data_IF_275540555316
#
_entry.id   IF_275540555316
#
_cell.length_a   1.000
_cell.length_b   1.000
_cell.length_c   1.000
_cell.angle_alpha   90.00
_cell.angle_beta   90.00
_cell.angle_gamma   90.00
#
_symmetry.space_group_name_H-M   'P 1'
#
loop_
_entity.id
_entity.type
_entity.pdbx_description
1 polymer ?
#
# COMPACT_ATOMS: atom_id res chain seq x y z
N UNK A 1 -4.88 -16.48 10.62
CA UNK A 1 -3.54 -16.07 11.06
C UNK A 1 -2.88 -14.63 10.00
N UNK A 2 -2.73 -13.58 10.38
CA UNK A 2 -2.19 -12.38 9.89
C UNK A 2 -0.74 -12.51 9.99
N UNK A 3 0.23 -12.38 9.23
CA UNK A 3 1.30 -11.29 9.23
C UNK A 3 1.65 -10.15 8.40
N UNK A 4 2.15 -9.17 9.15
CA UNK A 4 2.96 -8.26 7.96
C UNK A 4 3.79 -8.43 7.39
N UNK A 5 3.82 -8.14 6.18
CA UNK A 5 5.06 -8.50 4.90
C UNK A 5 6.08 -7.00 5.18
N UNK A 6 5.26 -5.77 4.70
CA UNK A 6 6.21 -4.07 5.39
C UNK A 6 5.26 -3.34 5.24
N UNK A 7 5.89 -2.46 6.06
CA UNK A 7 4.64 -1.29 7.02
C UNK A 7 5.78 -0.15 6.64
N UNK A 8 5.44 0.81 5.94
CA UNK A 8 5.95 2.06 5.29
C UNK A 8 5.44 3.37 6.16
N UNK A 9 5.65 3.82 7.57
CA UNK A 9 5.32 4.84 7.80
C UNK A 9 5.74 6.28 6.90
N UNK A 10 4.73 7.03 6.59
CA UNK A 10 4.83 8.33 5.99
C UNK A 10 6.34 9.49 6.78
N UNK A 11 7.26 9.62 6.32
CA UNK A 11 8.14 11.01 6.41
C UNK A 11 8.26 12.05 5.72
N UNK A 12 7.78 12.73 6.62
CA UNK A 12 7.63 14.22 5.67
C UNK A 12 8.52 14.87 5.17
N UNK A 13 10.45 14.69 5.57
CA UNK A 13 11.44 15.42 5.14
C UNK A 13 11.82 14.31 4.46
N UNK A 14 10.97 13.14 3.80
CA UNK A 14 11.74 12.37 2.39
C UNK A 14 10.69 13.27 1.16
N UNK A 15 9.37 13.41 1.63
CA UNK A 15 8.57 14.26 0.70
C UNK A 15 7.62 15.49 0.95
N UNK A 16 8.85 16.44 1.27
CA UNK A 16 7.99 18.00 1.62
C UNK A 16 7.21 18.72 0.57
N UNK A 17 7.29 17.82 -0.68
CA UNK A 17 5.90 18.21 -1.52
C UNK A 17 4.82 18.06 -0.92
N UNK A 18 4.60 16.52 -0.72
CA UNK A 18 3.73 16.10 -0.46
C UNK A 18 3.17 16.50 0.97
N UNK A 19 4.32 16.67 1.73
CA UNK A 19 3.41 17.28 3.41
C UNK A 19 3.13 18.97 3.17
N UNK A 20 3.60 19.58 2.55
CA UNK A 20 3.73 20.75 2.53
C UNK A 20 2.54 21.66 1.55
N UNK A 21 1.41 20.52 1.05
CA UNK A 21 0.67 20.97 -0.25
C UNK A 21 -0.57 20.35 0.53
N UNK A 22 -1.50 21.31 1.00
CA UNK A 22 -2.51 21.28 1.49
C UNK A 22 -3.77 20.64 0.93
N UNK A 23 -3.43 20.39 -0.56
CA UNK A 23 -4.81 19.37 -1.38
C UNK A 23 -4.13 18.06 -1.22
N UNK A 24 -2.81 17.85 -0.57
CA UNK A 24 -2.52 16.60 -0.57
C UNK A 24 -2.45 15.98 0.67
N UNK A 25 -2.46 14.35 0.84
CA UNK A 25 -3.20 13.73 1.98
C UNK A 25 -1.97 12.86 2.28
N UNK A 26 -0.85 13.36 3.15
CA UNK A 26 0.30 12.48 3.36
C UNK A 26 -0.57 11.05 4.13
N UNK A 27 0.24 10.09 3.58
CA UNK A 27 -0.31 8.46 4.09
C UNK A 27 0.37 7.65 4.33
N UNK A 28 0.78 6.98 5.24
CA UNK A 28 1.35 5.55 5.52
C UNK A 28 0.67 4.31 4.99
N UNK A 29 1.69 3.56 4.43
CA UNK A 29 1.12 2.61 4.07
C UNK A 29 1.72 0.93 4.61
N UNK A 30 1.10 -0.29 4.39
CA UNK A 30 1.51 -1.48 4.70
C UNK A 30 1.06 -2.74 3.75
N UNK A 31 1.85 -3.78 4.34
CA UNK A 31 1.59 -4.85 3.03
C UNK A 31 1.62 -5.75 3.86
N UNK A 32 -0.04 -6.58 4.52
CA UNK A 32 0.33 -7.88 4.73
C UNK A 32 -0.60 -9.21 4.44
N UNK A 33 -0.47 -11.02 4.89
CA UNK A 33 -0.93 -11.92 4.31
C UNK A 33 -2.21 -11.89 5.61
N UNK A 34 -3.08 -12.30 5.20
CA UNK A 34 -3.80 -12.82 6.42
C UNK A 34 -5.34 -14.24 5.65
N UNK A 35 -5.07 -15.04 6.20
CA UNK A 35 -5.96 -16.52 5.47
C UNK A 35 -7.22 -16.97 6.47
N UNK A 36 -7.66 -15.72 7.34
CA UNK A 36 -8.30 -16.07 8.13
C UNK A 36 -9.77 -15.57 7.27
N UNK A 37 -10.79 -16.21 6.90
CA UNK A 37 -11.81 -16.08 5.37
C UNK A 37 -12.36 -17.37 5.38
N UNK A 38 -13.75 -17.42 5.06
CA UNK A 38 -14.35 -19.01 5.31
C UNK A 38 -14.13 -19.22 3.84
N UNK A 39 -14.11 -18.98 3.32
CA UNK A 39 -14.14 -19.71 1.31
C UNK A 39 -12.55 -19.91 1.89
N UNK A 40 -11.47 -19.93 3.14
CA UNK A 40 -10.23 -21.03 2.80
C UNK A 40 -9.55 -20.09 2.26
N UNK A 41 -9.31 -19.01 1.50
CA UNK A 41 -8.47 -18.13 0.22
C UNK A 41 -7.31 -17.75 1.16
N UNK A 42 -6.14 -17.23 0.90
CA UNK A 42 -5.65 -16.47 1.77
C UNK A 42 -5.57 -14.82 0.65
N UNK A 43 -5.55 -13.95 1.44
CA UNK A 43 -5.24 -12.37 1.36
C UNK A 43 -3.95 -11.26 0.95
N UNK A 44 -3.89 -10.97 -0.28
CA UNK A 44 -2.99 -9.64 0.55
C UNK A 44 -3.70 -8.84 0.72
N UNK A 45 -3.28 -8.01 2.16
CA UNK A 45 -4.17 -6.69 2.53
C UNK A 45 -3.12 -5.59 2.29
N UNK A 46 -3.55 -4.73 1.43
CA UNK A 46 -2.79 -3.55 1.50
C UNK A 46 -3.61 -2.29 2.08
N UNK A 47 -3.19 -1.86 3.49
CA UNK A 47 -3.42 -0.89 4.07
C UNK A 47 -3.23 0.62 4.01
N UNK A 48 -3.72 1.95 3.82
CA UNK A 48 -3.72 3.04 3.31
C UNK A 48 -3.93 4.34 4.50
N UNK A 49 -3.15 4.57 5.56
CA UNK A 49 -3.73 5.30 6.43
C UNK A 49 -3.19 7.06 6.99
N UNK A 50 -4.02 7.81 6.64
CA UNK A 50 -3.66 9.27 6.80
C UNK A 50 -2.96 9.61 8.11
N UNK A 51 -1.80 10.19 7.75
CA UNK A 51 -1.53 10.75 9.48
C UNK A 51 -1.94 11.50 10.29
N UNK A 52 -2.03 10.98 11.50
CA UNK A 52 -2.49 11.03 12.61
C UNK A 52 -4.15 10.91 12.99
N UNK A 53 -4.73 10.11 12.09
CA UNK A 53 -5.81 9.70 11.39
C UNK A 53 -6.10 7.79 11.61
N UNK A 54 -5.31 7.30 12.74
CA UNK A 54 -5.25 5.98 13.36
C UNK A 54 -6.57 5.49 13.42
N UNK A 55 -6.98 4.24 12.41
CA UNK A 55 -7.93 3.51 12.47
C UNK A 55 -9.02 3.60 11.25
N UNK A 56 -8.60 5.17 10.32
CA UNK A 56 -9.33 5.74 9.33
C UNK A 56 -9.60 5.36 8.24
N UNK A 57 -7.49 4.72 8.12
CA UNK A 57 -7.44 4.31 6.59
C UNK A 57 -8.07 3.22 6.11
N UNK A 58 -7.81 2.79 4.96
CA UNK A 58 -8.90 1.64 4.05
C UNK A 58 -7.53 0.83 3.86
N UNK A 59 -8.41 -0.21 4.02
CA UNK A 59 -7.61 -2.06 3.74
C UNK A 59 -8.34 -2.63 2.88
N UNK A 60 -7.81 -2.62 1.52
CA UNK A 60 -7.81 -3.22 0.68
C UNK A 60 -7.43 -4.94 0.53
N UNK A 61 -8.29 -5.95 0.36
CA UNK A 61 -8.30 -7.33 0.61
C UNK A 61 -8.18 -7.93 -0.54
N UNK A 62 -7.19 -8.30 -0.97
CA UNK A 62 -7.04 -8.93 -2.84
C UNK A 62 -6.77 -10.51 -2.33
N UNK A 63 -7.23 -10.97 -3.22
CA UNK A 63 -7.38 -12.20 -3.86
C UNK A 63 -5.79 -11.89 -4.87
N UNK A 64 -5.17 -13.23 -4.64
CA UNK A 64 -3.59 -13.35 -5.50
C UNK A 64 -3.82 -12.37 -6.70
N UNK A 65 -4.37 -12.81 -7.53
CA UNK A 65 -5.15 -12.52 -8.91
C UNK A 65 -5.19 -10.60 -9.01
N UNK A 66 -5.82 -10.35 -8.39
CA UNK A 66 -6.03 -9.01 -8.04
C UNK A 66 -4.78 -8.18 -7.17
N UNK A 67 -3.49 -8.70 -6.50
CA UNK A 67 -2.69 -8.28 -5.98
C UNK A 67 -1.19 -8.47 -7.09
N UNK A 68 -1.91 -9.15 -7.96
CA UNK A 68 -0.72 -9.29 -8.96
C UNK A 68 -0.93 -7.99 -10.10
N UNK A 69 -2.30 -7.69 -10.25
CA UNK A 69 -2.60 -6.98 -11.51
C UNK A 69 -2.23 -5.37 -10.14
N UNK A 70 -2.46 -5.18 -9.41
CA UNK A 70 -1.77 -4.13 -8.73
C UNK A 70 -0.40 -3.72 -8.87
N UNK A 71 0.55 -5.02 -8.48
CA UNK A 71 2.22 -5.27 -8.75
C UNK A 71 2.41 -4.73 -10.51
N UNK A 72 1.04 -5.60 -11.39
CA UNK A 72 1.85 -5.40 -12.24
C UNK A 72 1.89 -3.43 -13.08
N UNK A 73 0.61 -2.88 -12.41
CA UNK A 73 -0.03 -1.57 -12.71
C UNK A 73 1.41 -0.58 -11.97
N UNK A 74 1.84 -0.67 -11.04
CA UNK A 74 2.86 -0.07 -10.02
C UNK A 74 4.10 -0.33 -10.94
N UNK A 75 4.41 -1.27 -11.58
CA UNK A 75 5.79 -1.96 -12.21
C UNK A 75 5.63 -0.65 -13.30
N UNK A 76 4.68 -0.79 -14.11
CA UNK A 76 4.39 -0.13 -15.17
C UNK A 76 4.45 1.64 -15.23
N UNK A 77 3.56 2.00 -14.00
CA UNK A 77 3.76 3.36 -13.71
C UNK A 77 5.49 4.11 -13.45
N UNK A 78 6.33 3.05 -12.29
CA UNK A 78 7.60 3.60 -12.07
C UNK A 78 8.43 3.61 -13.77
N UNK A 79 8.15 2.32 -14.67
CA UNK A 79 8.86 3.04 -16.42
C UNK A 79 8.29 3.94 -16.42
N UNK A 80 6.99 4.39 -16.50
CA UNK A 80 6.90 5.84 -17.05
C UNK A 80 7.36 7.01 -16.51
N UNK A 81 7.33 7.11 -15.13
CA UNK A 81 7.87 8.21 -14.32
C UNK A 81 9.78 8.02 -14.80
N UNK A 82 10.22 7.24 -14.89
CA UNK A 82 11.93 6.35 -15.94
C UNK A 82 12.70 6.10 -15.01
N UNK A 83 11.83 5.13 -13.63
CA UNK A 83 12.65 4.44 -12.77
C UNK A 83 12.98 3.02 -13.02
N UNK A 84 13.97 2.22 -12.14
CA UNK A 84 13.58 0.62 -12.62
C UNK A 84 12.30 -0.15 -11.97
N UNK A 85 12.15 -0.48 -12.94
CA UNK A 85 10.75 -0.82 -12.51
C UNK A 85 10.70 -2.39 -11.32
N UNK A 86 12.23 -2.79 -11.47
CA UNK A 86 11.90 -3.96 -11.30
C UNK A 86 11.47 -5.30 -11.81
N UNK A 87 11.53 -6.67 -11.29
CA UNK A 87 11.30 -7.86 -11.35
C UNK A 87 9.34 -7.97 -10.91
#
# INVERSE_FOLDING_TARGET
MRRSIDDHPFDPTLDPVVADDPDLTPVSWGVAISDDYDDGEPRVIVTVEEIGRRGEGLAAHLLPDEARRVRRALRDALKEVGEDPGA
#
